data_IF_380026368770
#
_entry.id   IF_380026368770
#
_cell.length_a   1.000
_cell.length_b   1.000
_cell.length_c   1.000
_cell.angle_alpha   90.00
_cell.angle_beta   90.00
_cell.angle_gamma   90.00
#
_symmetry.space_group_name_H-M   'P 1'
#
loop_
_entity.id
_entity.type
_entity.pdbx_description
1 polymer ?
#
# COMPACT_ATOMS: atom_id res chain seq x y z
N UNK A 1 1.94 17.49 7.76
CA UNK A 1 2.37 16.67 6.81
C UNK A 1 2.09 15.42 6.92
N UNK A 2 3.66 14.96 7.39
CA UNK A 2 4.16 13.47 7.21
C UNK A 2 2.99 12.63 8.08
N UNK A 3 3.01 13.25 9.61
CA UNK A 3 1.51 12.18 10.53
C UNK A 3 0.04 11.62 9.71
N UNK A 4 -0.29 12.67 8.66
CA UNK A 4 -1.85 12.60 8.01
C UNK A 4 -1.31 11.38 6.74
N UNK A 5 0.19 11.02 6.50
CA UNK A 5 0.50 10.11 5.65
C UNK A 5 0.85 9.01 5.94
N UNK A 6 1.71 9.17 7.56
CA UNK A 6 1.41 7.87 8.25
C UNK A 6 0.06 6.84 8.66
N UNK A 7 -0.83 8.03 8.91
CA UNK A 7 -1.96 7.44 9.36
C UNK A 7 -2.79 6.47 8.13
N UNK A 8 -2.92 7.50 6.55
CA UNK A 8 -3.54 6.79 5.94
C UNK A 8 -2.95 5.75 5.19
N UNK A 9 -1.37 5.57 5.44
CA UNK A 9 -0.65 4.07 4.80
C UNK A 9 -0.80 3.29 5.63
N UNK A 10 -0.82 3.42 7.50
CA UNK A 10 -1.08 2.59 8.14
C UNK A 10 -2.76 1.92 8.01
N UNK A 11 -4.15 2.88 7.41
CA UNK A 11 -5.23 2.50 7.49
C UNK A 11 -5.24 1.76 6.29
N UNK A 12 -4.70 1.95 4.97
CA UNK A 12 -4.41 0.85 4.08
C UNK A 12 -3.86 -0.25 4.02
N UNK A 13 -2.81 -0.78 5.14
CA UNK A 13 -1.65 -1.79 5.48
C UNK A 13 -2.84 -3.13 4.91
N UNK A 14 -4.11 -3.16 6.29
CA UNK A 14 -4.63 -4.60 5.80
C UNK A 14 -5.18 -5.16 4.23
N UNK A 15 -5.78 -3.62 4.04
CA UNK A 15 -6.48 -4.29 2.42
C UNK A 15 -5.48 -4.38 1.39
N UNK A 16 -4.01 -3.85 1.55
CA UNK A 16 -2.88 -3.31 0.07
C UNK A 16 -1.76 -4.49 0.57
N UNK A 17 -1.71 -4.19 1.76
CA UNK A 17 -0.24 -4.73 2.20
C UNK A 17 0.20 -5.28 3.35
N UNK A 18 -0.96 -6.04 4.41
CA UNK A 18 -0.80 -6.93 4.79
C UNK A 18 -0.54 -8.21 4.69
N UNK A 19 -0.18 -8.64 3.77
CA UNK A 19 0.36 -10.02 2.87
C UNK A 19 1.54 -9.19 1.90
N UNK A 20 1.73 -8.15 1.54
CA UNK A 20 2.90 -7.63 0.90
C UNK A 20 3.99 -8.19 1.18
N UNK A 21 5.36 -8.94 0.18
CA UNK A 21 6.52 -9.22 0.28
C UNK A 21 7.22 -8.42 0.55
N UNK A 22 7.13 -7.07 -0.41
CA UNK A 22 7.41 -5.68 0.09
C UNK A 22 7.19 -4.49 -0.41
N UNK A 23 7.25 -3.62 0.23
CA UNK A 23 6.87 -2.17 -0.16
C UNK A 23 8.04 -1.90 -1.03
N UNK A 24 8.05 -1.62 -2.49
CA UNK A 24 9.36 -1.59 -3.47
C UNK A 24 9.63 0.07 -3.53
N UNK A 25 8.07 1.15 -3.17
CA UNK A 25 8.27 2.66 -3.51
C UNK A 25 7.76 3.17 -3.36
N UNK A 26 7.53 5.03 -2.75
CA UNK A 26 6.31 5.66 -2.69
C UNK A 26 6.51 6.79 -3.83
N UNK A 27 6.06 6.41 -4.62
CA UNK A 27 6.08 7.11 -6.34
C UNK A 27 5.99 8.81 -6.18
N UNK A 28 4.65 8.95 -5.42
CA UNK A 28 4.29 10.54 -5.05
C UNK A 28 3.60 10.65 -3.78
N UNK A 29 3.96 11.84 -3.13
CA UNK A 29 3.22 12.02 -2.31
C UNK A 29 2.68 13.65 -1.84
N UNK A 30 1.66 13.78 -2.48
CA UNK A 30 0.90 14.96 -1.84
C UNK A 30 -0.17 15.47 -1.17
N UNK A 31 0.27 16.47 -0.03
CA UNK A 31 -0.64 17.04 1.23
C UNK A 31 -1.21 18.68 0.54
N UNK A 32 -2.66 17.96 0.02
CA UNK A 32 -3.62 18.68 -0.69
C UNK A 32 -4.06 20.33 -0.11
N UNK A 33 -4.77 19.84 1.25
CA UNK A 33 -4.46 20.82 2.37
C UNK A 33 -4.72 20.72 3.53
N UNK A 34 -4.67 21.07 4.32
CA UNK A 34 -4.81 21.90 5.81
C UNK A 34 -5.30 20.71 6.65
N UNK A 35 -5.18 20.03 7.75
CA UNK A 35 -5.99 19.19 8.68
C UNK A 35 -5.46 19.67 10.09
N UNK A 36 -6.78 19.76 10.82
CA UNK A 36 -6.29 20.25 12.54
C UNK A 36 -7.40 19.59 12.81
N UNK A 37 -6.69 19.89 14.51
CA UNK A 37 -7.39 18.26 15.52
C UNK A 37 -8.90 18.63 15.49
N UNK A 38 -9.77 17.81 16.30
CA UNK A 38 -11.13 17.09 15.24
C UNK A 38 -11.37 16.82 14.08
N UNK A 39 -10.77 17.28 13.18
CA UNK A 39 -11.08 16.22 11.39
C UNK A 39 -11.02 14.89 11.91
N UNK A 40 -11.85 14.33 11.13
CA UNK A 40 -12.05 12.60 10.76
C UNK A 40 -11.35 12.45 9.81
N UNK A 41 -10.70 11.70 9.46
CA UNK A 41 -9.76 11.16 8.39
C UNK A 41 -10.29 9.62 7.54
N UNK A 42 -10.56 9.98 6.73
CA UNK A 42 -10.86 8.74 6.24
C UNK A 42 -10.12 8.57 4.76
N UNK A 43 -9.81 6.86 4.41
CA UNK A 43 -8.81 6.63 3.53
C UNK A 43 -9.43 5.76 2.49
N UNK A 44 -9.52 6.16 1.22
CA UNK A 44 -9.42 5.14 -0.19
C UNK A 44 -8.25 4.76 -0.84
N UNK A 45 -8.58 3.63 -1.16
CA UNK A 45 -7.05 2.67 -2.04
C UNK A 45 -7.77 2.54 -3.22
N UNK A 46 -7.19 3.36 -4.68
CA UNK A 46 -7.50 2.42 -5.56
C UNK A 46 -6.71 1.50 -6.49
N UNK A 47 -6.53 0.23 -6.63
CA UNK A 47 -5.47 -0.04 -7.32
C UNK A 47 -6.05 0.36 -8.80
N UNK A 48 -4.35 1.19 -9.25
CA UNK A 48 -4.52 1.63 -10.38
C UNK A 48 -3.73 0.65 -11.86
N UNK A 49 -2.80 -0.51 -11.50
CA UNK A 49 -1.93 -1.50 -12.16
C UNK A 49 -1.95 -2.68 -11.46
N UNK A 50 -1.56 -3.45 -12.26
CA UNK A 50 -1.07 -4.95 -11.81
C UNK A 50 -0.11 -5.01 -12.47
N UNK A 51 1.09 -5.87 -12.61
CA UNK A 51 2.03 -6.60 -13.08
C UNK A 51 2.78 -7.72 -12.90
N UNK A 52 2.35 -8.91 -12.92
CA UNK A 52 3.37 -10.29 -12.95
C UNK A 52 4.76 -10.56 -13.14
N UNK A 53 5.18 -10.73 -11.73
CA UNK A 53 6.68 -10.95 -12.15
C UNK A 53 6.87 -12.15 -13.41
N UNK A 54 7.87 -11.54 -14.39
CA UNK A 54 8.82 -12.13 -15.49
C UNK A 54 9.39 -13.20 -14.99
N UNK A 55 10.03 -13.21 -13.44
CA UNK A 55 11.19 -14.06 -13.17
C UNK A 55 10.52 -15.14 -12.52
N UNK A 56 9.77 -14.95 -11.41
CA UNK A 56 8.90 -15.95 -10.69
C UNK A 56 7.52 -15.89 -10.95
N UNK A 57 6.73 -16.97 -10.87
CA UNK A 57 5.45 -16.81 -10.67
C UNK A 57 5.27 -16.93 -9.27
N UNK A 58 5.23 -16.53 -8.35
CA UNK A 58 4.90 -16.64 -6.85
C UNK A 58 4.73 -15.26 -6.43
N UNK A 59 4.93 -14.17 -7.28
CA UNK A 59 4.95 -12.95 -7.25
C UNK A 59 4.32 -11.80 -7.97
N UNK A 60 3.60 -10.82 -8.14
CA UNK A 60 3.71 -9.57 -8.83
C UNK A 60 3.36 -7.99 -8.39
N UNK A 61 3.38 -6.85 -8.60
CA UNK A 61 3.62 -5.54 -8.29
C UNK A 61 2.06 -5.06 -8.80
N UNK A 62 1.58 -4.59 -7.51
CA UNK A 62 0.19 -3.89 -7.47
C UNK A 62 0.60 -2.65 -7.33
N UNK A 63 0.61 -1.64 -8.37
CA UNK A 63 0.26 0.23 -8.20
C UNK A 63 -1.15 0.32 -7.78
N UNK A 64 -0.84 0.91 -6.98
CA UNK A 64 -2.04 1.88 -5.82
C UNK A 64 -1.97 3.25 -5.66
N UNK A 65 -3.45 4.18 -6.04
CA UNK A 65 -3.16 5.55 -5.03
C UNK A 65 -4.15 5.16 -4.17
N UNK A 66 -3.81 6.30 -2.72
CA UNK A 66 -4.41 6.31 -1.50
C UNK A 66 -4.94 7.44 -1.78
N UNK A 67 -6.36 7.83 -1.02
CA UNK A 67 -6.68 9.44 -1.25
C UNK A 67 -7.03 9.61 0.23
N UNK A 68 -6.74 10.89 1.22
CA UNK A 68 -7.13 10.82 2.07
C UNK A 68 -8.52 12.06 2.43
N UNK A 69 -9.02 11.93 2.65
CA UNK A 69 -10.20 12.88 2.90
C UNK A 69 -11.10 13.19 4.27
N UNK A 70 -11.33 14.12 4.68
CA UNK A 70 -11.87 14.90 5.92
C UNK A 70 -13.03 14.71 5.57
N UNK A 71 -13.96 14.38 6.86
CA UNK A 71 -15.32 14.65 7.28
C UNK A 71 -15.83 15.13 6.54
N UNK A 72 -15.90 16.28 5.51
CA UNK A 72 -16.36 17.46 4.32
C UNK A 72 -16.32 16.72 3.21
N UNK A 73 -15.48 15.62 3.01
CA UNK A 73 -14.88 15.53 1.64
C UNK A 73 -13.79 15.69 1.16
N UNK A 74 -13.21 16.79 1.73
CA UNK A 74 -12.39 17.74 0.99
C UNK A 74 -11.01 16.72 1.14
N UNK A 75 -9.97 16.50 -0.37
CA UNK A 75 -9.10 16.08 -0.14
C UNK A 75 -8.04 16.43 0.48
N UNK A 76 -7.23 15.68 1.29
CA UNK A 76 -6.09 16.37 2.19
C UNK A 76 -4.61 15.62 2.16
N UNK A 77 -4.56 14.34 1.46
CA UNK A 77 -3.35 13.46 0.93
C UNK A 77 -3.62 12.75 -0.23
N UNK A 78 -2.76 12.81 -1.04
CA UNK A 78 -2.81 11.84 -2.06
C UNK A 78 -1.50 10.98 -2.35
N UNK A 79 -1.44 9.56 -2.35
CA UNK A 79 0.04 9.48 -2.50
C UNK A 79 -0.15 8.07 -3.63
N UNK A 80 1.08 7.72 -4.03
CA UNK A 80 0.65 6.32 -5.03
C UNK A 80 2.11 5.76 -4.64
N UNK A 81 1.73 4.21 -4.18
CA UNK A 81 3.17 3.52 -4.22
C UNK A 81 3.45 1.90 -5.06
N UNK A 82 3.86 1.74 -4.97
CA UNK A 82 4.19 -0.21 -5.40
C UNK A 82 4.04 -1.31 -4.58
N UNK A 83 3.74 -2.26 -4.84
CA UNK A 83 3.31 -2.83 -3.51
C UNK A 83 4.29 -4.75 -4.32
N UNK A 84 5.04 -5.03 -3.90
CA UNK A 84 5.28 -6.75 -4.27
C UNK A 84 4.57 -7.73 -3.87
N UNK A 85 3.33 -8.14 -3.90
CA UNK A 85 2.07 -8.70 -3.51
C UNK A 85 2.85 -10.61 -3.97
N UNK A 86 2.51 -11.43 -2.98
CA UNK A 86 1.83 -12.88 -3.41
C UNK A 86 1.09 -12.97 -4.35
N UNK A 87 1.56 -14.32 -5.48
CA UNK A 87 0.08 -14.57 -6.24
C UNK A 87 -0.16 -16.18 -5.29
N UNK A 88 -1.38 -16.37 -5.97
CA UNK A 88 -1.94 -17.84 -5.27
C UNK A 88 -0.77 -19.03 -5.29
N UNK A 89 0.18 -18.98 -6.28
CA UNK A 89 1.24 -20.15 -6.13
C UNK A 89 2.06 -19.72 -5.25
N UNK A 90 2.73 -18.69 -4.61
CA UNK A 90 3.65 -18.71 -3.39
C UNK A 90 2.47 -19.02 -2.14
N UNK A 91 1.26 -19.18 -1.97
CA UNK A 91 0.47 -19.32 -0.80
C UNK A 91 0.54 -21.20 -1.16
N UNK A 92 0.18 -21.64 -2.06
CA UNK A 92 0.32 -23.27 -2.14
C UNK A 92 1.65 -23.87 -1.59
N UNK A 93 2.42 -23.25 -2.45
CA UNK A 93 4.46 -23.70 -2.30
C UNK A 93 4.94 -23.37 -0.78
N UNK A 94 4.20 -22.82 -0.02
CA UNK A 94 4.52 -22.38 1.20
C UNK A 94 3.81 -22.48 2.41
N UNK A 95 2.19 -23.89 1.95
CA UNK A 95 1.45 -23.84 2.95
C UNK A 95 1.06 -23.35 3.95
N UNK A 96 0.41 -21.56 3.13
CA UNK A 96 -0.30 -20.83 3.92
C UNK A 96 0.08 -19.46 4.36
N UNK A 97 1.84 -19.60 4.96
CA UNK A 97 2.43 -18.84 5.58
C UNK A 97 2.21 -17.64 4.91
N UNK A 98 2.04 -15.99 5.95
CA UNK A 98 2.44 -14.84 5.05
C UNK A 98 4.01 -14.84 5.04
N UNK A 99 4.24 -13.99 3.67
CA UNK A 99 5.38 -13.76 3.42
C UNK A 99 5.99 -12.92 4.45
N UNK A 100 7.27 -13.49 4.78
CA UNK A 100 8.11 -12.88 5.77
C UNK A 100 9.34 -12.37 5.08
N UNK A 101 9.74 -11.52 5.73
CA UNK A 101 10.79 -10.47 5.22
C UNK A 101 11.96 -11.09 4.06
N UNK A 102 12.62 -11.22 3.48
CA UNK A 102 13.32 -12.14 3.17
C UNK A 102 14.50 -12.16 3.78
N UNK A 103 15.17 -13.11 3.96
CA UNK A 103 16.57 -13.68 4.32
C UNK A 103 17.53 -12.88 3.24
N UNK A 104 18.54 -12.14 3.49
CA UNK A 104 19.60 -11.55 3.12
C UNK A 104 20.44 -13.13 2.41
N UNK A 105 20.90 -13.29 1.29
CA UNK A 105 21.86 -14.15 0.75
C UNK A 105 23.22 -13.27 0.95
N UNK A 106 24.20 -14.05 1.99
CA UNK A 106 25.21 -13.70 1.99
C UNK A 106 26.12 -13.82 0.46
#
# INVERSE_FOLDING_TARGET
GNYIYSLLLGMSVPDVSGKAIANLEVESLKHIAPTFHGDTIYGETTVLDKTPSKSKNDRGIVYVETRGFKQDGTVVCVFRRKVMVPTETYIKERGGEQPGRPTPAN
#
